data_IF_362028279761
#
_entry.id   IF_362028279761
#
_cell.length_a   1.000
_cell.length_b   1.000
_cell.length_c   1.000
_cell.angle_alpha   90.00
_cell.angle_beta   90.00
_cell.angle_gamma   90.00
#
_symmetry.space_group_name_H-M   'P 1'
#
loop_
_entity.id
_entity.type
_entity.pdbx_description
1 polymer ?
#
# COMPACT_ATOMS: atom_id res chain seq x y z
N UNK A 1 33.66 -19.05 -5.74
CA UNK A 1 34.04 -18.38 -6.94
C UNK A 1 32.46 -17.69 -7.07
N UNK A 2 31.80 -16.91 -6.59
CA UNK A 2 30.36 -16.49 -6.47
C UNK A 2 30.84 -15.26 -7.89
N UNK A 3 29.45 -15.88 -8.87
CA UNK A 3 29.57 -14.95 -10.20
C UNK A 3 29.27 -12.98 -9.70
N UNK A 4 29.95 -12.58 -10.52
CA UNK A 4 29.31 -11.21 -10.49
C UNK A 4 28.55 -10.94 -11.05
N UNK A 5 27.44 -11.22 -11.37
CA UNK A 5 26.24 -10.99 -11.80
C UNK A 5 25.18 -10.84 -10.81
N UNK A 6 25.37 -11.19 -9.53
CA UNK A 6 24.16 -11.09 -8.14
C UNK A 6 24.54 -9.86 -8.00
N UNK A 7 25.55 -8.53 -7.90
CA UNK A 7 25.63 -7.50 -7.37
C UNK A 7 24.77 -6.05 -8.28
N UNK A 8 24.68 -6.76 -9.56
CA UNK A 8 23.89 -5.60 -10.49
C UNK A 8 22.37 -6.18 -10.37
N UNK A 9 21.60 -6.72 -9.84
CA UNK A 9 20.79 -7.10 -9.82
C UNK A 9 19.68 -6.27 -8.55
N UNK A 10 20.68 -5.51 -7.36
CA UNK A 10 20.40 -5.06 -5.89
C UNK A 10 20.32 -3.39 -6.52
N UNK A 11 21.20 -2.78 -7.65
CA UNK A 11 21.12 -1.32 -7.64
C UNK A 11 19.90 -1.01 -8.57
N UNK A 12 19.84 -2.41 -9.43
CA UNK A 12 18.46 -1.36 -10.52
C UNK A 12 16.94 -1.88 -9.79
N UNK A 13 17.23 -2.12 -8.33
CA UNK A 13 15.55 -2.31 -7.69
C UNK A 13 15.46 -0.89 -6.64
N UNK A 14 16.57 0.15 -6.82
CA UNK A 14 16.19 1.40 -6.03
C UNK A 14 16.64 2.44 -6.76
N UNK A 15 16.54 2.64 -7.95
CA UNK A 15 16.39 4.16 -9.11
C UNK A 15 15.17 4.79 -8.33
N UNK A 16 15.48 5.90 -7.98
CA UNK A 16 14.43 7.06 -7.43
C UNK A 16 14.05 7.25 -8.89
N UNK A 17 12.94 7.01 -8.94
CA UNK A 17 11.77 7.59 -10.48
C UNK A 17 11.49 9.06 -10.16
N UNK A 18 12.07 9.48 -11.30
CA UNK A 18 11.48 11.27 -11.47
C UNK A 18 10.52 11.14 -12.29
N UNK A 19 9.66 11.82 -11.51
CA UNK A 19 8.20 12.28 -11.95
C UNK A 19 8.24 12.84 -13.32
N UNK A 20 7.18 11.75 -14.34
CA UNK A 20 6.99 11.87 -15.46
C UNK A 20 5.43 11.02 -15.80
N UNK A 21 4.76 12.06 -16.09
CA UNK A 21 3.40 11.50 -16.76
C UNK A 21 2.40 10.80 -16.64
N UNK A 22 1.36 11.54 -15.58
CA UNK A 22 0.09 10.98 -15.65
C UNK A 22 -0.82 10.59 -17.08
N UNK A 23 -1.17 9.83 -17.36
CA UNK A 23 -1.96 9.12 -18.29
C UNK A 23 -3.16 8.08 -17.64
N UNK A 24 -4.39 8.34 -18.15
CA UNK A 24 -5.65 8.13 -17.98
C UNK A 24 -6.23 6.92 -17.09
N UNK A 25 -6.71 6.68 -16.50
CA UNK A 25 -7.42 5.92 -15.60
C UNK A 25 -9.11 5.57 -16.46
N UNK A 26 -9.28 4.37 -17.48
CA UNK A 26 -10.02 4.53 -18.10
C UNK A 26 -11.00 2.89 -17.57
N UNK A 27 -12.10 3.28 -16.90
CA UNK A 27 -13.15 1.93 -16.38
C UNK A 27 -13.07 1.26 -17.46
N UNK A 28 -13.52 0.24 -16.76
CA UNK A 28 -14.30 -1.01 -17.10
C UNK A 28 -14.31 -2.57 -16.45
N UNK A 29 -15.28 -2.26 -15.74
CA UNK A 29 -15.25 -3.27 -14.61
C UNK A 29 -15.59 -4.90 -14.94
N UNK A 30 -15.14 -5.76 -14.41
CA UNK A 30 -15.19 -7.13 -14.62
C UNK A 30 -16.04 -7.60 -13.43
N UNK A 31 -17.22 -7.98 -14.24
CA UNK A 31 -18.57 -8.81 -13.97
C UNK A 31 -17.96 -10.19 -13.88
N UNK A 32 -17.77 -11.50 -13.29
CA UNK A 32 -17.27 -12.41 -13.73
C UNK A 32 -18.49 -13.17 -13.48
N UNK A 33 -18.92 -14.26 -14.51
CA UNK A 33 -19.96 -15.49 -15.19
C UNK A 33 -18.98 -16.59 -14.00
N UNK A 34 -20.03 -17.07 -13.03
CA UNK A 34 -20.35 -17.83 -12.68
C UNK A 34 -21.20 -18.83 -13.72
N UNK A 35 -21.23 -19.95 -13.62
CA UNK A 35 -22.18 -21.24 -14.76
C UNK A 35 -21.52 -22.52 -14.74
N UNK A 36 -21.49 -23.60 -13.68
CA UNK A 36 -21.08 -25.17 -14.15
C UNK A 36 -22.01 -25.23 -14.90
N UNK A 37 -22.39 -26.07 -16.42
CA UNK A 37 -22.63 -27.26 -16.49
C UNK A 37 -22.33 -27.41 -18.30
N UNK A 38 -22.06 -28.42 -17.81
CA UNK A 38 -22.83 -29.73 -19.29
C UNK A 38 -22.15 -29.70 -20.52
N UNK A 39 -21.42 -31.12 -20.71
CA UNK A 39 -21.19 -32.26 -22.07
C UNK A 39 -21.63 -31.57 -23.25
N UNK A 40 -21.18 -31.31 -24.77
CA UNK A 40 -21.51 -32.22 -25.87
C UNK A 40 -20.78 -31.57 -26.82
N UNK A 41 -20.57 -32.60 -27.38
CA UNK A 41 -19.63 -33.37 -29.32
C UNK A 41 -19.31 -32.18 -30.15
N UNK A 42 -18.22 -31.54 -30.34
CA UNK A 42 -17.61 -32.13 -31.61
C UNK A 42 -18.55 -30.84 -32.85
N UNK A 43 -17.29 -30.02 -33.23
CA UNK A 43 -17.02 -29.81 -34.88
C UNK A 43 -15.47 -28.85 -34.45
N UNK A 44 -14.58 -29.13 -35.39
CA UNK A 44 -13.84 -29.13 -35.88
C UNK A 44 -14.01 -27.54 -36.47
N UNK A 45 -13.77 -26.22 -36.49
CA UNK A 45 -13.66 -25.12 -37.38
C UNK A 45 -12.52 -24.18 -37.18
N UNK A 46 -11.45 -24.64 -37.82
CA UNK A 46 -10.36 -23.64 -37.57
C UNK A 46 -10.33 -22.14 -38.23
N UNK A 47 -10.62 -21.06 -37.43
CA UNK A 47 -10.33 -19.71 -37.75
C UNK A 47 -9.85 -18.95 -36.35
N UNK A 48 -8.49 -18.30 -36.79
CA UNK A 48 -8.12 -17.53 -35.91
C UNK A 48 -8.83 -16.20 -35.67
N UNK A 49 -9.58 -15.52 -35.21
CA UNK A 49 -10.00 -14.05 -34.81
C UNK A 49 -8.81 -13.28 -34.89
N UNK A 50 -8.60 -12.13 -35.66
CA UNK A 50 -7.38 -11.20 -35.16
C UNK A 50 -8.08 -10.07 -34.42
N UNK A 51 -8.89 -10.21 -32.87
CA UNK A 51 -8.94 -9.70 -32.37
C UNK A 51 -9.03 -9.80 -30.90
N UNK A 52 -8.96 -11.02 -30.39
CA UNK A 52 -7.99 -11.03 -29.11
C UNK A 52 -6.90 -10.59 -28.54
N UNK A 53 -7.73 -9.27 -28.34
CA UNK A 53 -6.35 -8.09 -27.52
C UNK A 53 -5.50 -9.36 -26.59
N UNK A 54 -4.26 -8.71 -26.74
CA UNK A 54 -2.95 -8.88 -26.44
C UNK A 54 -3.25 -9.51 -24.45
N UNK A 55 -3.51 -10.44 -24.15
CA UNK A 55 -3.06 -10.46 -23.02
C UNK A 55 -1.75 -11.37 -22.97
N UNK A 56 -0.84 -10.21 -22.52
CA UNK A 56 0.49 -10.20 -22.67
C UNK A 56 0.53 -11.53 -21.38
N UNK A 57 0.98 -12.72 -21.99
CA UNK A 57 1.46 -13.72 -20.95
C UNK A 57 2.72 -13.08 -20.13
N UNK A 58 1.67 -12.51 -19.01
CA UNK A 58 3.09 -11.91 -17.87
C UNK A 58 3.78 -12.85 -17.28
N UNK A 59 4.92 -13.01 -17.49
CA UNK A 59 5.78 -14.05 -17.21
C UNK A 59 5.46 -14.13 -15.58
N UNK A 60 5.34 -15.10 -15.29
CA UNK A 60 5.72 -15.02 -13.43
C UNK A 60 6.71 -14.97 -12.84
N UNK A 61 8.11 -14.07 -13.59
CA UNK A 61 8.75 -12.58 -12.96
C UNK A 61 8.62 -11.39 -12.69
N UNK A 62 7.55 -11.21 -13.99
CA UNK A 62 7.52 -9.77 -14.14
C UNK A 62 5.67 -9.13 -13.03
N UNK A 63 5.26 -10.37 -12.78
CA UNK A 63 4.30 -10.44 -11.56
C UNK A 63 5.27 -10.48 -10.43
N UNK A 64 6.12 -11.40 -10.00
CA UNK A 64 7.21 -11.03 -8.53
C UNK A 64 7.48 -9.63 -8.73
N UNK A 65 8.46 -9.53 -9.93
CA UNK A 65 8.69 -7.49 -9.64
C UNK A 65 7.83 -6.79 -9.21
N UNK A 66 6.39 -6.87 -10.40
CA UNK A 66 5.08 -6.06 -9.76
C UNK A 66 4.90 -5.74 -8.43
N UNK A 67 4.78 -7.18 -7.99
CA UNK A 67 4.25 -8.00 -6.29
C UNK A 67 5.32 -7.09 -5.11
N UNK A 68 6.66 -7.19 -5.78
CA UNK A 68 7.48 -6.49 -4.88
C UNK A 68 7.48 -5.20 -4.71
N UNK A 69 7.82 -4.47 -5.95
CA UNK A 69 7.51 -2.71 -6.15
C UNK A 69 6.09 -2.27 -5.56
N UNK A 70 5.03 -3.06 -5.53
CA UNK A 70 3.45 -2.66 -4.59
C UNK A 70 3.99 -3.02 -2.91
N UNK A 71 4.64 -3.88 -2.82
CA UNK A 71 4.88 -4.04 -1.54
C UNK A 71 6.16 -2.85 -0.97
N UNK A 72 7.16 -2.82 -1.28
CA UNK A 72 7.66 -1.46 -1.10
C UNK A 72 6.94 0.05 -0.92
N UNK A 73 6.11 0.47 -2.10
CA UNK A 73 5.30 1.16 -1.87
C UNK A 73 4.42 1.45 -0.62
N UNK A 74 3.76 0.40 -0.49
CA UNK A 74 2.68 0.62 0.96
C UNK A 74 3.60 -0.14 2.06
N UNK A 75 4.84 -0.29 2.01
CA UNK A 75 6.12 -0.08 3.35
C UNK A 75 6.32 1.11 3.70
N UNK A 76 6.48 2.31 2.37
CA UNK A 76 6.58 3.45 2.99
C UNK A 76 5.45 4.36 3.50
N UNK A 77 4.73 3.47 2.70
CA UNK A 77 2.51 4.38 2.89
C UNK A 77 2.64 4.14 4.40
N UNK A 78 3.45 3.17 5.05
CA UNK A 78 2.94 3.03 6.26
C UNK A 78 3.94 3.00 7.47
N UNK A 79 5.24 3.57 6.32
CA UNK A 79 6.47 4.46 7.61
C UNK A 79 5.37 5.85 7.56
N UNK A 80 5.34 6.49 6.81
CA UNK A 80 4.93 7.87 7.00
C UNK A 80 3.94 7.89 7.93
N UNK A 81 2.79 6.84 7.88
CA UNK A 81 1.82 6.55 8.90
C UNK A 81 2.68 6.96 10.42
N UNK A 82 3.45 5.72 10.48
CA UNK A 82 4.54 5.66 12.11
C UNK A 82 5.02 6.78 12.35
N UNK A 83 5.42 7.47 11.91
CA UNK A 83 6.03 8.72 11.83
C UNK A 83 5.09 9.66 12.53
N UNK A 84 3.96 9.55 11.76
CA UNK A 84 3.08 10.79 12.34
C UNK A 84 2.35 10.39 13.83
N UNK A 85 2.28 8.70 13.79
CA UNK A 85 2.16 8.20 15.37
C UNK A 85 3.11 9.04 16.28
N UNK A 86 4.84 9.00 15.86
CA UNK A 86 5.62 9.36 16.33
C UNK A 86 5.55 10.95 16.72
N UNK A 87 5.76 11.63 15.93
CA UNK A 87 5.08 12.80 16.13
C UNK A 87 3.83 13.34 16.90
N UNK A 88 2.87 12.33 16.75
CA UNK A 88 1.53 12.55 17.94
C UNK A 88 2.06 12.39 19.32
N UNK A 89 3.21 11.18 19.55
CA UNK A 89 3.76 10.90 20.41
C UNK A 89 4.57 12.02 21.76
N UNK A 90 5.09 13.01 20.53
CA UNK A 90 5.89 13.84 21.64
C UNK A 90 4.97 15.42 22.21
N UNK A 91 3.89 15.40 21.83
CA UNK A 91 2.88 16.42 21.90
C UNK A 91 2.07 15.78 23.22
N UNK A 92 2.06 14.52 23.51
CA UNK A 92 1.87 13.38 24.75
C UNK A 92 2.35 13.67 25.98
N UNK A 93 1.54 14.06 26.97
CA UNK A 93 2.34 13.64 28.38
C UNK A 93 2.89 12.45 28.47
N UNK A 94 4.32 12.60 28.85
CA UNK A 94 5.34 11.09 29.26
C UNK A 94 4.28 10.75 30.14
N UNK A 95 4.54 9.93 30.61
CA UNK A 95 3.85 9.34 31.81
C UNK A 95 5.14 8.00 32.57
N UNK A 96 6.15 8.70 33.06
CA UNK A 96 7.96 8.41 33.26
C UNK A 96 8.42 6.98 33.01
N UNK A 97 7.98 6.24 31.84
CA UNK A 97 8.46 5.40 30.89
C UNK A 97 8.94 5.35 30.23
N UNK A 98 10.58 4.51 29.73
CA UNK A 98 11.16 4.78 28.67
C UNK A 98 10.26 4.28 27.23
N UNK A 99 9.23 3.47 27.80
CA UNK A 99 8.49 2.59 26.84
C UNK A 99 7.51 3.51 25.70
N UNK A 100 7.17 3.20 24.60
CA UNK A 100 6.87 3.91 23.78
C UNK A 100 5.16 3.18 24.20
N UNK A 101 4.11 4.17 23.77
CA UNK A 101 3.12 3.68 23.73
C UNK A 101 2.52 3.45 22.61
N UNK A 102 1.16 2.30 22.48
CA UNK A 102 0.79 1.68 21.24
C UNK A 102 0.04 2.50 20.75
N UNK A 103 -0.82 1.98 19.27
CA UNK A 103 -1.28 2.71 18.68
C UNK A 103 -2.40 3.47 19.59
N UNK A 104 -3.21 2.50 20.27
CA UNK A 104 -4.47 2.27 20.67
C UNK A 104 -4.31 3.35 22.14
N UNK A 105 -3.38 3.11 22.70
CA UNK A 105 -2.88 4.06 23.47
C UNK A 105 -2.40 5.44 23.88
N UNK A 106 -1.84 5.92 22.21
CA UNK A 106 -1.75 6.93 21.65
C UNK A 106 -3.31 7.76 21.72
N UNK A 107 -3.83 6.79 20.73
CA UNK A 107 -5.11 8.06 20.37
C UNK A 107 -6.20 8.22 21.69
N UNK A 108 -6.24 7.00 22.52
CA UNK A 108 -6.85 7.53 23.67
C UNK A 108 -5.74 8.86 24.75
N UNK A 109 -4.97 8.66 24.73
CA UNK A 109 -4.11 9.61 25.43
C UNK A 109 -4.49 10.96 24.82
N UNK A 110 -4.80 10.90 23.28
CA UNK A 110 -4.67 12.00 22.98
C UNK A 110 -5.95 12.53 22.91
N UNK A 111 -7.41 12.04 22.59
CA UNK A 111 -8.22 12.64 22.72
C UNK A 111 -8.54 12.67 24.74
N UNK A 112 -7.95 12.08 25.52
CA UNK A 112 -8.09 12.43 26.69
C UNK A 112 -6.92 14.02 27.08
N UNK A 113 -6.32 13.81 26.66
CA UNK A 113 -5.31 15.09 26.50
C UNK A 113 -5.97 16.44 26.05
N UNK A 114 -6.67 16.38 25.07
CA UNK A 114 -7.40 17.44 24.15
C UNK A 114 -8.44 17.84 25.23
N UNK A 115 -9.58 16.92 26.22
CA UNK A 115 -10.33 17.07 26.55
C UNK A 115 -9.88 17.93 28.01
N UNK A 116 -8.72 17.77 28.69
CA UNK A 116 -8.43 18.35 29.62
C UNK A 116 -7.78 19.81 29.61
N UNK A 117 -7.24 19.95 28.45
CA UNK A 117 -6.76 20.96 27.96
C UNK A 117 -7.88 22.07 27.80
N UNK A 118 -9.22 21.55 26.98
CA UNK A 118 -10.24 22.16 27.29
C UNK A 118 -11.01 22.52 28.09
N UNK A 119 -10.82 21.76 29.54
CA UNK A 119 -11.50 22.06 30.73
C UNK A 119 -10.71 22.89 31.22
N UNK A 120 -9.27 23.23 31.43
CA UNK A 120 -8.72 23.83 31.91
C UNK A 120 -8.19 25.36 31.42
N UNK A 121 -8.65 25.61 30.18
CA UNK A 121 -9.34 26.87 29.35
C UNK A 121 -10.72 27.57 29.89
N UNK A 122 -11.78 26.71 30.16
CA UNK A 122 -12.78 27.25 30.47
C UNK A 122 -12.54 27.66 31.83
N UNK A 123 -11.94 26.73 32.77
CA UNK A 123 -11.86 26.76 34.48
C UNK A 123 -11.01 28.33 34.52
N UNK A 124 -10.53 28.58 33.35
CA UNK A 124 -9.92 30.40 33.64
C UNK A 124 -10.61 31.80 33.88
N UNK A 125 -11.15 32.23 35.13
CA UNK A 125 -11.95 33.39 34.82
C UNK A 125 -11.08 33.95 34.55
N UNK A 126 -11.56 34.88 33.26
CA UNK A 126 -11.25 36.37 32.98
C UNK A 126 -11.13 37.35 33.65
N UNK A 127 -10.30 37.74 34.30
CA UNK A 127 -9.88 38.68 35.31
C UNK A 127 -9.84 39.54 34.40
#
# INVERSE_FOLDING_TARGET
MESPESFGYVYMLTTPQSDVGVTGWGSGGCTPPGGYDSLSEGYQSSSPDPGSRCKSRVTPLVLRKRRLAANARERRRMQNLNQAFDRLRTFLPQLGQDRQLSKYETLQMAQTYIAALYDLLEQRPSA
#
